data_IF_268197761561
#
_entry.id   IF_268197761561
#
_cell.length_a   1.000
_cell.length_b   1.000
_cell.length_c   1.000
_cell.angle_alpha   90.00
_cell.angle_beta   90.00
_cell.angle_gamma   90.00
#
_symmetry.space_group_name_H-M   'P 1'
#
loop_
_entity.id
_entity.type
_entity.pdbx_description
1 polymer ?
#
# COMPACT_ATOMS: atom_id res chain seq x y z
N UNK A 1 -66.20 -11.08 -17.68
CA UNK A 1 -66.11 -11.75 -18.87
C UNK A 1 -67.01 -11.56 -20.10
N UNK A 2 -66.47 -10.67 -20.82
CA UNK A 2 -66.76 -10.75 -22.57
C UNK A 2 -65.75 -9.92 -23.15
N UNK A 3 -64.66 -9.86 -23.00
CA UNK A 3 -63.52 -9.49 -23.81
C UNK A 3 -63.27 -11.22 -24.81
N UNK A 4 -63.17 -12.42 -24.03
CA UNK A 4 -62.66 -13.29 -24.34
C UNK A 4 -63.72 -14.05 -25.03
N UNK A 5 -64.81 -13.43 -25.78
CA UNK A 5 -66.03 -14.43 -26.64
C UNK A 5 -65.67 -13.49 -28.04
N UNK A 6 -64.43 -13.11 -28.47
CA UNK A 6 -64.34 -12.95 -30.11
C UNK A 6 -63.25 -13.86 -30.72
N UNK A 7 -63.49 -14.96 -30.92
CA UNK A 7 -62.47 -15.34 -32.48
C UNK A 7 -62.50 -14.69 -33.10
N UNK A 8 -61.90 -13.51 -32.66
CA UNK A 8 -61.11 -12.70 -34.27
C UNK A 8 -59.64 -12.75 -33.75
N UNK A 9 -59.07 -13.36 -34.91
CA UNK A 9 -57.88 -14.15 -34.78
C UNK A 9 -56.88 -12.76 -34.64
N UNK A 10 -56.41 -12.70 -33.43
CA UNK A 10 -54.92 -11.92 -33.01
C UNK A 10 -54.44 -10.90 -34.85
N UNK A 11 -54.90 -9.97 -35.26
CA UNK A 11 -54.78 -9.66 -35.94
C UNK A 11 -53.09 -9.77 -36.52
N UNK A 12 -53.00 -9.96 -37.38
CA UNK A 12 -51.45 -10.45 -38.34
C UNK A 12 -50.40 -9.20 -37.52
N UNK A 13 -50.45 -7.86 -37.77
CA UNK A 13 -49.37 -7.14 -36.60
C UNK A 13 -49.39 -7.06 -34.99
N UNK A 14 -50.20 -8.21 -34.54
CA UNK A 14 -50.52 -7.95 -33.24
C UNK A 14 -49.52 -9.32 -32.87
N UNK A 15 -49.69 -10.22 -33.83
CA UNK A 15 -48.42 -11.30 -33.59
C UNK A 15 -47.23 -11.41 -33.72
N UNK A 16 -46.86 -10.44 -35.31
CA UNK A 16 -45.85 -10.17 -35.29
C UNK A 16 -45.11 -9.54 -34.41
N UNK A 17 -45.40 -8.43 -33.81
CA UNK A 17 -45.05 -7.58 -32.58
C UNK A 17 -44.61 -8.24 -31.26
N UNK A 18 -45.55 -9.67 -31.15
CA UNK A 18 -45.13 -10.52 -30.05
C UNK A 18 -43.65 -11.33 -29.99
N UNK A 19 -43.71 -11.70 -31.85
CA UNK A 19 -42.64 -12.41 -32.24
C UNK A 19 -41.14 -11.88 -32.30
N UNK A 20 -41.46 -10.50 -32.43
CA UNK A 20 -40.56 -9.56 -32.73
C UNK A 20 -39.53 -8.84 -31.63
N UNK A 21 -41.15 -8.65 -30.49
CA UNK A 21 -40.72 -8.67 -28.82
C UNK A 21 -39.92 -9.94 -28.25
N UNK A 22 -40.16 -11.18 -28.41
CA UNK A 22 -39.59 -12.16 -27.93
C UNK A 22 -38.25 -12.36 -28.75
N UNK A 23 -37.67 -12.22 -30.23
CA UNK A 23 -37.06 -12.54 -30.89
C UNK A 23 -36.04 -11.29 -30.64
N UNK A 24 -36.23 -10.27 -30.12
CA UNK A 24 -35.57 -9.04 -29.70
C UNK A 24 -34.77 -9.01 -28.31
N UNK A 25 -36.11 -9.38 -27.40
CA UNK A 25 -35.61 -9.76 -25.51
C UNK A 25 -34.85 -10.96 -25.56
N UNK A 26 -34.56 -12.02 -26.26
CA UNK A 26 -33.93 -12.88 -26.42
C UNK A 26 -32.73 -12.71 -27.13
N UNK A 27 -32.54 -12.27 -28.02
CA UNK A 27 -31.17 -11.83 -28.63
C UNK A 27 -30.50 -11.08 -28.04
N UNK A 28 -30.99 -9.72 -26.99
CA UNK A 28 -30.58 -8.95 -25.98
C UNK A 28 -30.24 -9.94 -24.72
N UNK A 29 -30.77 -10.57 -24.48
CA UNK A 29 -30.24 -11.38 -23.37
C UNK A 29 -29.02 -12.45 -23.83
N UNK A 30 -28.95 -12.69 -25.08
CA UNK A 30 -27.96 -14.20 -25.73
C UNK A 30 -26.68 -12.96 -25.61
N UNK A 31 -26.85 -11.52 -25.84
CA UNK A 31 -25.95 -10.71 -26.14
C UNK A 31 -25.37 -10.29 -25.13
N UNK A 32 -25.99 -10.51 -23.68
CA UNK A 32 -25.23 -9.80 -22.79
C UNK A 32 -24.88 -10.86 -22.22
N UNK A 33 -25.50 -12.13 -21.99
CA UNK A 33 -24.46 -13.48 -21.54
C UNK A 33 -23.18 -13.67 -22.10
N UNK A 34 -23.16 -13.27 -23.79
CA UNK A 34 -22.21 -13.73 -23.94
C UNK A 34 -20.90 -12.54 -23.79
N UNK A 35 -21.27 -11.19 -23.78
CA UNK A 35 -20.26 -10.41 -23.70
C UNK A 35 -19.81 -10.05 -21.99
N UNK A 36 -21.07 -11.07 -20.68
CA UNK A 36 -21.15 -11.14 -19.58
C UNK A 36 -19.47 -12.18 -19.76
N UNK A 37 -19.85 -13.00 -19.81
CA UNK A 37 -19.17 -14.39 -20.17
C UNK A 37 -17.36 -14.17 -20.51
N UNK A 38 -17.62 -13.17 -21.76
CA UNK A 38 -16.02 -12.79 -22.10
C UNK A 38 -15.11 -12.39 -21.20
N UNK A 39 -16.10 -11.25 -20.65
CA UNK A 39 -15.29 -10.33 -19.72
C UNK A 39 -14.90 -11.13 -18.78
N UNK A 40 -15.40 -11.90 -18.11
CA UNK A 40 -15.34 -12.85 -16.81
C UNK A 40 -14.21 -13.59 -17.38
N UNK A 41 -14.09 -14.59 -18.53
CA UNK A 41 -12.67 -15.03 -19.20
C UNK A 41 -11.75 -14.10 -19.38
N UNK A 42 -11.52 -13.06 -19.91
CA UNK A 42 -10.75 -11.91 -19.75
C UNK A 42 -10.08 -11.70 -18.44
N UNK A 43 -11.11 -11.35 -17.60
CA UNK A 43 -10.34 -11.37 -15.94
C UNK A 43 -10.14 -12.20 -15.19
N UNK A 44 -10.33 -13.42 -15.74
CA UNK A 44 -9.49 -14.54 -15.66
C UNK A 44 -8.18 -15.01 -15.73
N UNK A 45 -7.85 -14.80 -17.09
CA UNK A 45 -6.63 -14.78 -17.85
C UNK A 45 -5.74 -13.72 -17.37
N UNK A 46 -6.27 -12.36 -17.33
CA UNK A 46 -5.23 -11.21 -16.53
C UNK A 46 -4.74 -11.66 -14.96
N UNK A 47 -5.74 -12.21 -14.48
CA UNK A 47 -5.38 -12.76 -13.25
C UNK A 47 -4.64 -13.25 -13.05
N UNK A 48 -4.51 -14.77 -13.46
CA UNK A 48 -3.97 -15.62 -13.87
C UNK A 48 -1.97 -15.09 -14.34
N UNK A 49 -2.07 -14.55 -15.33
CA UNK A 49 -1.27 -13.96 -15.89
C UNK A 49 -0.27 -13.49 -14.94
N UNK A 50 -0.76 -12.02 -14.42
CA UNK A 50 -0.35 -11.66 -13.09
C UNK A 50 0.02 -12.62 -11.71
N UNK A 51 -0.41 -13.59 -11.71
CA UNK A 51 -0.39 -14.02 -9.80
C UNK A 51 1.04 -14.87 -10.50
N UNK A 52 0.69 -15.58 -12.12
CA UNK A 52 2.03 -16.56 -12.42
C UNK A 52 3.66 -15.42 -12.58
N UNK A 53 3.28 -14.36 -13.13
CA UNK A 53 4.26 -13.20 -12.98
C UNK A 53 5.12 -12.83 -11.66
N UNK A 54 3.69 -12.53 -10.99
CA UNK A 54 4.06 -12.44 -10.01
C UNK A 54 5.02 -13.87 -9.12
N UNK A 55 4.79 -15.05 -9.00
CA UNK A 55 5.40 -15.83 -8.41
C UNK A 55 6.70 -16.28 -9.04
N UNK A 56 6.70 -15.93 -10.34
CA UNK A 56 8.01 -16.18 -10.94
C UNK A 56 9.13 -15.47 -10.66
N UNK A 57 9.16 -14.11 -10.33
CA UNK A 57 9.22 -12.91 -9.86
C UNK A 57 10.19 -12.98 -8.11
N UNK A 58 9.02 -13.05 -7.44
CA UNK A 58 9.13 -13.94 -6.33
C UNK A 58 10.31 -15.04 -5.79
N UNK A 59 9.69 -16.00 -6.96
CA UNK A 59 11.15 -17.37 -6.64
C UNK A 59 12.28 -17.35 -7.17
N UNK A 60 12.09 -16.38 -8.07
CA UNK A 60 13.82 -15.57 -8.37
C UNK A 60 14.57 -15.00 -7.66
N UNK A 61 13.63 -14.14 -7.16
CA UNK A 61 14.44 -13.24 -5.70
C UNK A 61 14.68 -14.24 -5.09
N UNK A 62 13.69 -14.93 -4.32
CA UNK A 62 14.17 -15.77 -3.53
C UNK A 62 15.29 -17.21 -3.41
N UNK A 63 15.49 -17.35 -4.88
CA UNK A 63 16.79 -17.75 -5.44
C UNK A 63 18.45 -17.24 -5.18
N UNK A 64 17.77 -16.20 -5.88
CA UNK A 64 18.87 -15.15 -5.72
C UNK A 64 19.31 -15.01 -4.90
N UNK A 65 18.84 -15.15 -3.34
CA UNK A 65 18.59 -14.29 -2.41
C UNK A 65 19.10 -15.40 -1.44
N UNK A 66 19.21 -16.84 -1.36
CA UNK A 66 19.14 -18.23 -0.93
C UNK A 66 20.84 -18.18 -1.46
N UNK A 67 20.87 -18.13 -2.47
CA UNK A 67 22.13 -18.60 -3.10
C UNK A 67 23.47 -17.99 -3.18
N UNK A 68 23.26 -16.24 -3.18
CA UNK A 68 23.76 -15.71 -2.90
C UNK A 68 24.94 -14.87 -4.03
N UNK A 69 24.00 -14.99 -5.22
CA UNK A 69 25.23 -15.31 -6.23
C UNK A 69 24.15 -13.88 -7.24
N UNK A 70 25.35 -12.94 -7.79
CA UNK A 70 25.11 -11.90 -8.37
C UNK A 70 25.67 -12.14 -9.85
N UNK A 71 26.46 -13.71 -10.38
CA UNK A 71 27.48 -13.20 -10.70
C UNK A 71 26.28 -13.46 -12.60
N UNK A 72 26.87 -12.85 -13.96
CA UNK A 72 26.49 -12.97 -15.08
C UNK A 72 26.00 -14.16 -15.36
N UNK A 73 26.66 -14.85 -15.13
CA UNK A 73 26.60 -16.16 -15.89
C UNK A 73 25.37 -17.11 -15.50
N UNK A 74 24.99 -17.15 -13.75
CA UNK A 74 24.23 -17.33 -13.08
C UNK A 74 23.09 -16.75 -13.33
N UNK A 75 22.88 -15.60 -12.93
CA UNK A 75 21.50 -14.76 -13.56
C UNK A 75 21.12 -15.00 -15.14
N UNK A 76 21.77 -15.44 -16.00
CA UNK A 76 21.27 -15.32 -17.42
C UNK A 76 21.21 -16.79 -17.22
N UNK A 77 21.40 -17.66 -16.84
CA UNK A 77 21.02 -19.16 -16.56
C UNK A 77 20.05 -18.74 -15.71
N UNK A 78 19.11 -18.57 -14.99
CA UNK A 78 18.26 -18.06 -13.72
C UNK A 78 17.19 -17.55 -14.43
N UNK A 79 17.45 -16.63 -15.35
CA UNK A 79 16.64 -15.63 -16.56
C UNK A 79 15.80 -16.50 -17.09
N UNK A 80 16.64 -17.67 -18.16
CA UNK A 80 16.31 -18.66 -18.98
C UNK A 80 15.36 -19.46 -18.38
N UNK A 81 15.90 -19.97 -17.56
CA UNK A 81 15.24 -21.02 -16.55
C UNK A 81 13.77 -20.44 -15.77
N UNK A 82 13.47 -19.46 -15.11
CA UNK A 82 12.63 -18.84 -14.72
C UNK A 82 11.78 -18.29 -15.36
N UNK A 83 12.27 -17.55 -16.91
CA UNK A 83 11.33 -16.82 -17.91
C UNK A 83 10.99 -15.14 -17.51
N UNK A 84 12.07 -14.94 -16.79
CA UNK A 84 12.27 -13.32 -16.30
C UNK A 84 13.23 -12.94 -17.10
N UNK A 85 12.90 -11.14 -17.27
CA UNK A 85 14.12 -10.74 -16.93
C UNK A 85 14.98 -10.33 -15.85
N UNK A 86 16.61 -10.18 -16.02
CA UNK A 86 17.29 -10.00 -14.77
C UNK A 86 18.49 -8.95 -15.30
N UNK A 87 17.89 -7.40 -14.75
CA UNK A 87 18.78 -6.22 -15.86
C UNK A 87 19.37 -5.83 -14.75
N UNK A 88 20.58 -4.89 -14.71
CA UNK A 88 21.38 -3.82 -13.63
C UNK A 88 20.41 -2.66 -14.06
N UNK A 89 20.03 -2.17 -12.99
CA UNK A 89 19.25 -0.93 -12.75
C UNK A 89 20.49 0.18 -12.55
N UNK A 90 21.26 0.08 -11.30
CA UNK A 90 22.07 0.88 -11.32
C UNK A 90 23.15 0.00 -10.84
N UNK A 91 24.63 0.68 -9.74
CA UNK A 91 25.99 -0.16 -9.51
C UNK A 91 25.91 -1.55 -9.05
N UNK A 92 24.50 -1.55 -8.11
CA UNK A 92 24.57 -2.87 -7.53
C UNK A 92 22.90 -3.04 -7.29
N UNK A 93 21.90 -2.61 -8.01
CA UNK A 93 21.09 -2.67 -8.11
C UNK A 93 20.53 -3.03 -9.24
N UNK A 94 19.40 -4.39 -8.87
CA UNK A 94 19.07 -5.33 -10.21
C UNK A 94 17.60 -5.59 -10.24
N UNK A 95 16.68 -5.33 -11.76
CA UNK A 95 15.40 -5.25 -11.44
C UNK A 95 15.10 -6.59 -12.51
N UNK A 96 14.24 -7.85 -11.33
CA UNK A 96 13.80 -8.98 -11.58
C UNK A 96 12.09 -8.04 -12.11
N UNK A 97 12.21 -8.94 -14.03
CA UNK A 97 10.56 -8.44 -14.16
C UNK A 97 9.72 -9.78 -14.74
N UNK A 98 9.15 -9.57 -14.96
CA UNK A 98 8.21 -10.54 -15.86
C UNK A 98 6.84 -9.82 -16.71
N UNK A 99 6.63 -10.25 -17.89
CA UNK A 99 5.59 -9.66 -18.79
C UNK A 99 4.14 -10.26 -18.46
N UNK A 100 2.97 -9.83 -18.38
CA UNK A 100 1.71 -9.92 -18.05
C UNK A 100 1.36 -10.18 -19.32
N UNK A 101 1.60 -8.85 -19.84
CA UNK A 101 0.89 -8.65 -21.67
C UNK A 101 2.20 -7.81 -22.20
N UNK A 102 2.02 -7.20 -23.25
CA UNK A 102 2.96 -6.22 -23.90
C UNK A 102 3.43 -5.14 -23.51
N UNK A 103 2.58 -4.56 -22.95
CA UNK A 103 2.52 -3.24 -22.05
C UNK A 103 2.49 -3.48 -20.43
N UNK A 104 2.43 -4.57 -19.73
CA UNK A 104 2.62 -4.51 -17.84
C UNK A 104 3.38 -5.45 -17.70
N UNK A 105 4.39 -5.15 -17.08
CA UNK A 105 5.34 -6.27 -16.11
C UNK A 105 5.25 -5.96 -14.87
N UNK A 106 5.55 -7.31 -13.84
CA UNK A 106 5.36 -7.34 -12.52
C UNK A 106 6.86 -7.06 -12.32
N UNK A 107 7.44 -6.32 -11.45
CA UNK A 107 9.14 -6.03 -11.33
C UNK A 107 9.43 -6.11 -10.23
N UNK A 108 10.34 -6.48 -9.94
CA UNK A 108 10.43 -6.24 -8.44
C UNK A 108 12.48 -6.04 -8.37
N UNK A 109 13.57 -4.93 -7.26
CA UNK A 109 14.63 -4.77 -7.07
C UNK A 109 15.41 -5.39 -6.14
N UNK A 110 16.69 -5.99 -6.65
CA UNK A 110 17.31 -6.77 -5.74
C UNK A 110 18.34 -6.59 -5.31
N UNK A 111 19.53 -6.34 -4.26
CA UNK A 111 21.12 -5.87 -4.41
C UNK A 111 21.45 -6.86 -3.07
N UNK A 112 22.84 -7.46 -3.05
CA UNK A 112 23.57 -7.75 -2.20
C UNK A 112 24.27 -6.98 -1.88
N UNK A 113 24.31 -5.59 -1.99
CA UNK A 113 25.39 -4.68 -1.22
C UNK A 113 24.76 -3.44 -1.01
N UNK A 114 24.33 -3.31 0.53
CA UNK A 114 23.92 -2.16 1.01
C UNK A 114 24.33 -1.45 2.03
N UNK A 115 23.81 -0.42 2.23
CA UNK A 115 24.41 0.80 2.98
C UNK A 115 23.37 1.34 3.75
N UNK A 116 23.75 1.96 4.66
CA UNK A 116 22.61 2.38 5.36
C UNK A 116 23.10 3.83 5.58
N UNK A 117 21.70 4.71 5.08
CA UNK A 117 21.61 6.04 5.06
C UNK A 117 20.47 6.98 5.70
N UNK A 118 20.85 8.54 6.25
CA UNK A 118 20.05 8.64 6.75
C UNK A 118 18.57 8.98 6.01
N UNK A 119 17.59 8.78 6.48
CA UNK A 119 16.13 8.82 6.15
C UNK A 119 15.86 10.37 6.19
N UNK A 120 16.19 11.32 6.79
CA UNK A 120 16.04 12.27 6.68
C UNK A 120 16.86 13.04 5.35
N UNK A 121 17.85 12.98 5.24
CA UNK A 121 18.97 13.25 3.91
C UNK A 121 18.38 12.40 2.80
N UNK A 122 18.22 11.58 2.93
CA UNK A 122 17.14 10.79 1.29
C UNK A 122 15.85 11.26 1.04
N UNK A 123 14.94 11.85 1.75
CA UNK A 123 13.93 11.46 1.63
C UNK A 123 13.21 13.05 2.44
N UNK A 124 13.51 13.29 3.45
CA UNK A 124 12.29 14.42 4.39
C UNK A 124 13.36 15.78 4.29
N UNK A 125 14.32 16.02 3.34
CA UNK A 125 14.75 16.89 2.92
C UNK A 125 14.07 17.81 1.99
N UNK A 126 13.61 17.13 1.29
CA UNK A 126 12.90 17.51 -0.35
C UNK A 126 11.60 17.23 0.33
N UNK A 127 10.79 18.14 -0.78
CA UNK A 127 9.57 18.32 -0.76
C UNK A 127 9.03 16.68 -1.69
N UNK A 128 9.92 16.37 -2.90
CA UNK A 128 9.63 15.78 -4.00
C UNK A 128 9.23 15.89 -5.28
N UNK A 129 8.84 17.06 -5.32
CA UNK A 129 8.76 17.84 -6.56
C UNK A 129 10.25 18.58 -7.04
N UNK A 130 11.44 18.50 -6.84
CA UNK A 130 12.26 18.77 -7.19
C UNK A 130 13.04 17.97 -8.10
N UNK A 131 13.42 19.07 -9.26
CA UNK A 131 13.63 18.58 -10.86
C UNK A 131 14.88 17.43 -10.60
N UNK A 132 16.01 17.12 -9.95
CA UNK A 132 16.97 16.66 -9.42
C UNK A 132 16.49 15.54 -8.14
N UNK A 133 15.04 15.68 -7.83
CA UNK A 133 15.05 14.14 -6.85
C UNK A 133 14.53 13.27 -7.46
N UNK A 134 14.87 11.76 -6.83
CA UNK A 134 14.59 10.59 -7.68
C UNK A 134 14.65 9.54 -6.33
N UNK A 135 13.65 9.17 -6.08
CA UNK A 135 13.07 8.01 -5.50
C UNK A 135 13.91 7.09 -5.72
N UNK A 136 14.96 6.29 -4.71
CA UNK A 136 15.80 5.33 -4.50
C UNK A 136 14.09 3.93 -4.55
N UNK A 137 14.47 2.97 -5.33
CA UNK A 137 13.42 1.68 -5.63
C UNK A 137 13.80 1.15 -4.41
N UNK A 138 14.31 0.83 -3.77
CA UNK A 138 14.30 0.19 -1.99
C UNK A 138 13.93 1.25 -0.84
N UNK A 139 13.40 2.55 -1.10
CA UNK A 139 12.95 2.90 -0.09
C UNK A 139 11.43 2.71 -0.39
N UNK A 140 11.10 1.45 -0.08
CA UNK A 140 9.35 1.17 0.23
C UNK A 140 8.97 1.86 1.55
N UNK A 141 7.52 1.60 1.31
CA UNK A 141 6.89 1.47 3.12
C UNK A 141 7.26 0.26 4.05
N UNK A 142 7.33 -0.83 3.25
CA UNK A 142 7.71 -1.99 3.87
C UNK A 142 9.20 -2.09 4.43
N UNK A 143 9.99 -1.86 3.89
CA UNK A 143 10.99 -1.11 3.84
C UNK A 143 11.52 0.12 5.24
N UNK A 144 10.49 0.90 5.34
CA UNK A 144 10.42 1.82 5.86
C UNK A 144 10.18 1.11 7.73
N UNK A 145 9.00 0.26 7.76
CA UNK A 145 8.34 0.13 8.54
C UNK A 145 9.60 -1.29 8.98
N UNK A 146 10.50 -1.96 8.19
CA UNK A 146 11.47 -3.16 8.41
C UNK A 146 12.37 -2.27 9.10
N UNK A 147 13.21 -1.21 9.03
CA UNK A 147 14.13 -0.37 9.47
C UNK A 147 13.90 -0.14 10.89
N UNK A 148 12.26 0.47 10.63
CA UNK A 148 11.74 0.98 11.97
C UNK A 148 11.73 -0.28 13.34
N UNK A 149 10.92 -1.29 13.18
CA UNK A 149 10.72 -1.80 13.66
C UNK A 149 11.49 -3.05 14.63
N UNK A 150 12.72 -3.02 14.33
CA UNK A 150 13.97 -3.59 15.01
C UNK A 150 14.34 -2.41 16.40
N UNK A 151 14.04 -1.66 15.62
CA UNK A 151 14.79 -0.42 17.16
C UNK A 151 13.51 -0.23 18.16
N UNK A 152 11.85 -0.24 17.50
CA UNK A 152 10.41 -0.21 18.48
C UNK A 152 10.65 -1.57 19.39
N UNK A 153 11.09 -2.59 18.72
CA UNK A 153 10.89 -3.83 19.24
C UNK A 153 12.23 -3.91 20.94
N UNK A 154 12.98 -3.01 20.20
CA UNK A 154 14.34 -3.04 21.53
C UNK A 154 14.23 -2.17 22.82
N UNK A 155 13.74 -0.87 22.14
CA UNK A 155 12.91 -0.35 23.08
C UNK A 155 11.79 -0.95 24.02
N UNK A 156 10.95 -0.90 23.18
CA UNK A 156 9.58 -1.33 24.34
C UNK A 156 9.75 -2.99 24.81
N UNK A 157 10.30 -3.94 24.32
CA UNK A 157 10.93 -5.14 24.18
C UNK A 157 11.72 -5.71 24.64
N UNK A 158 12.83 -4.77 25.82
CA UNK A 158 14.41 -4.84 25.46
C UNK A 158 14.33 -6.29 26.29
N UNK A 159 13.39 -7.07 26.20
CA UNK A 159 14.12 -9.07 26.68
C UNK A 159 13.75 -9.51 25.30
N UNK A 160 13.11 -9.15 24.25
CA UNK A 160 12.98 -9.86 22.89
C UNK A 160 14.45 -9.63 21.95
N UNK A 161 14.79 -10.72 21.40
CA UNK A 161 15.85 -9.99 19.93
C UNK A 161 15.18 -9.90 19.06
N UNK A 162 15.24 -9.04 18.53
CA UNK A 162 14.68 -7.80 17.24
C UNK A 162 14.58 -8.91 16.20
N UNK A 163 13.74 -9.51 14.98
CA UNK A 163 14.39 -9.68 14.02
C UNK A 163 14.83 -8.69 13.16
N UNK A 164 15.48 -8.65 12.35
CA UNK A 164 16.07 -7.64 11.43
C UNK A 164 15.79 -8.25 9.94
N UNK A 165 15.93 -9.17 9.58
CA UNK A 165 15.79 -9.83 7.93
C UNK A 165 14.61 -10.00 7.59
N UNK A 166 13.39 -8.84 7.41
CA UNK A 166 12.62 -8.26 6.95
C UNK A 166 12.37 -8.63 5.19
N UNK A 167 11.46 -9.31 4.63
CA UNK A 167 11.65 -9.28 3.29
C UNK A 167 10.91 -8.70 2.16
N UNK A 168 9.61 -8.35 3.06
CA UNK A 168 8.39 -7.71 2.53
C UNK A 168 7.30 -7.20 3.67
N UNK A 169 6.35 -6.56 3.29
CA UNK A 169 5.31 -6.43 4.38
C UNK A 169 5.33 -7.36 5.33
N UNK A 170 4.72 -8.72 4.45
CA UNK A 170 4.12 -9.43 5.33
C UNK A 170 4.99 -10.04 6.23
N UNK A 171 6.17 -10.12 5.99
CA UNK A 171 6.91 -10.70 7.12
C UNK A 171 7.35 -9.88 7.92
N UNK A 172 7.19 -8.49 8.31
CA UNK A 172 6.61 -7.98 9.42
C UNK A 172 5.54 -7.80 10.12
N UNK A 173 4.35 -8.41 9.11
CA UNK A 173 3.33 -8.89 9.80
C UNK A 173 3.30 -10.00 10.56
N UNK A 174 3.79 -10.79 9.98
CA UNK A 174 3.72 -12.27 10.66
C UNK A 174 4.96 -12.14 11.69
N UNK A 175 5.29 -11.70 11.90
CA UNK A 175 6.55 -11.47 12.68
C UNK A 175 5.67 -11.15 13.89
N UNK A 176 4.79 -10.22 14.02
CA UNK A 176 3.84 -9.18 14.88
C UNK A 176 2.97 -10.65 15.21
N UNK A 177 2.22 -10.96 14.33
CA UNK A 177 1.30 -12.31 14.80
C UNK A 177 1.93 -13.13 15.50
N UNK A 178 3.42 -13.59 15.30
CA UNK A 178 3.98 -14.82 16.15
C UNK A 178 3.50 -14.34 17.50
N UNK A 179 4.29 -12.93 17.56
CA UNK A 179 4.67 -12.29 19.34
C UNK A 179 3.10 -12.37 19.85
N UNK A 180 2.18 -11.59 19.12
CA UNK A 180 1.03 -11.45 19.56
C UNK A 180 -0.08 -12.77 20.05
N UNK A 181 0.37 -14.10 19.46
CA UNK A 181 -0.12 -15.32 19.28
C UNK A 181 0.82 -16.20 20.66
N UNK A 182 2.22 -16.13 20.68
CA UNK A 182 2.65 -16.36 22.36
C UNK A 182 2.12 -15.25 23.02
N UNK A 183 1.63 -14.16 22.93
CA UNK A 183 1.37 -13.05 23.93
C UNK A 183 2.83 -12.45 24.80
N UNK A 184 3.25 -11.99 23.69
CA UNK A 184 5.23 -11.68 24.21
C UNK A 184 5.41 -10.43 23.57
N UNK A 185 5.55 -9.64 24.00
CA UNK A 185 5.46 -7.92 23.68
C UNK A 185 3.85 -7.29 23.01
N UNK A 186 3.55 -8.06 22.01
CA UNK A 186 1.75 -7.76 21.68
C UNK A 186 1.00 -8.39 22.42
N UNK A 187 -0.03 -8.09 22.11
CA UNK A 187 -1.57 -8.60 22.46
C UNK A 187 -2.48 -8.79 21.21
N UNK A 188 -2.71 -10.38 21.29
CA UNK A 188 -3.62 -10.21 19.91
C UNK A 188 -5.25 -9.51 20.48
N UNK A 189 -6.20 -8.89 19.84
CA UNK A 189 -7.43 -8.37 19.75
C UNK A 189 -7.93 -9.59 18.23
N UNK A 190 -9.40 -9.11 18.66
CA UNK A 190 -10.59 -8.94 17.46
C UNK A 190 -10.45 -7.51 17.42
N UNK A 191 -11.55 -7.26 16.28
CA UNK A 191 -11.64 -5.82 15.51
C UNK A 191 -12.65 -5.35 16.50
N UNK A 192 -14.10 -5.94 16.96
CA UNK A 192 -14.85 -5.27 17.89
C UNK A 192 -13.90 -5.07 19.30
N UNK A 193 -12.63 -5.51 19.69
CA UNK A 193 -12.15 -4.81 20.75
C UNK A 193 -11.87 -3.44 20.72
N UNK A 194 -11.67 -2.52 19.23
CA UNK A 194 -11.94 -1.30 19.30
C UNK A 194 -12.90 -0.48 18.72
N UNK A 195 -14.15 -1.23 17.63
CA UNK A 195 -15.20 -1.20 17.51
C UNK A 195 -16.52 -0.87 18.21
N UNK A 196 -16.24 -1.72 19.27
CA UNK A 196 -17.45 -1.58 20.31
C UNK A 196 -17.40 -0.14 21.32
N UNK A 197 -16.40 0.11 21.30
CA UNK A 197 -15.80 1.46 22.60
C UNK A 197 -16.36 2.60 21.96
N UNK A 198 -16.94 3.51 23.09
CA UNK A 198 -16.90 4.61 22.61
C UNK A 198 -15.79 5.73 21.85
N UNK A 199 -15.00 5.71 22.42
CA UNK A 199 -13.42 6.27 22.37
C UNK A 199 -12.27 5.46 22.07
N UNK A 200 -12.42 4.51 20.92
CA UNK A 200 -11.49 3.57 20.22
C UNK A 200 -10.16 4.09 20.57
N UNK A 201 -9.23 3.04 21.81
CA UNK A 201 -7.77 3.76 22.12
C UNK A 201 -7.40 2.31 22.07
N UNK A 202 -6.09 2.03 21.61
CA UNK A 202 -5.52 0.62 21.49
C UNK A 202 -4.66 0.70 22.78
N UNK A 203 -5.23 0.02 23.58
CA UNK A 203 -4.76 -0.49 25.03
C UNK A 203 -3.49 -1.27 24.77
N UNK A 204 -2.32 -1.17 24.94
CA UNK A 204 -0.96 -1.46 24.95
C UNK A 204 -0.68 -2.01 23.54
N UNK A 205 0.26 -2.57 23.17
CA UNK A 205 0.82 -3.15 21.80
C UNK A 205 -0.33 -3.76 21.42
N UNK A 206 -0.87 -3.49 20.54
CA UNK A 206 -2.24 -4.48 20.06
C UNK A 206 -1.77 -4.94 18.37
N UNK A 207 -2.04 -6.34 18.45
CA UNK A 207 -2.36 -7.40 17.23
C UNK A 207 -3.85 -7.39 16.91
N UNK A 208 -4.59 -6.85 15.81
CA UNK A 208 -5.74 -6.90 15.68
C UNK A 208 -5.98 -8.22 14.24
N UNK A 209 -6.10 -9.27 14.46
CA UNK A 209 -6.90 -10.45 13.58
C UNK A 209 -8.36 -9.72 12.72
N UNK A 210 -8.31 -9.09 11.39
CA UNK A 210 -9.05 -9.07 11.09
C UNK A 210 -9.37 -7.40 10.89
N UNK A 211 -10.43 -7.12 9.43
CA UNK A 211 -10.76 -5.70 9.38
C UNK A 211 -11.27 -4.72 10.45
N UNK A 212 -11.04 -3.54 10.57
CA UNK A 212 -11.41 -2.51 11.70
C UNK A 212 -11.99 -1.49 11.14
N UNK A 213 -13.27 -1.42 11.37
CA UNK A 213 -14.45 -0.29 11.14
C UNK A 213 -14.54 0.63 12.61
N UNK A 214 -13.84 1.61 12.09
CA UNK A 214 -14.38 2.70 13.01
C UNK A 214 -15.69 3.53 13.25
N UNK A 215 -16.53 3.63 14.01
CA UNK A 215 -17.75 3.98 13.80
C UNK A 215 -18.04 5.37 13.60
N UNK A 216 -18.64 6.40 12.96
CA UNK A 216 -18.92 7.80 12.58
C UNK A 216 -18.71 8.78 14.30
N UNK A 217 -17.61 9.95 14.13
CA UNK A 217 -17.52 10.66 14.99
C UNK A 217 -16.80 9.98 16.17
N UNK A 218 -15.60 8.92 16.32
CA UNK A 218 -15.39 8.53 16.91
C UNK A 218 -13.68 8.13 16.80
N UNK A 219 -12.92 8.59 17.57
CA UNK A 219 -11.21 9.02 17.31
C UNK A 219 -11.02 7.84 17.04
N UNK A 220 -9.93 7.20 16.78
CA UNK A 220 -8.77 6.28 16.85
C UNK A 220 -7.24 6.59 17.37
N UNK A 221 -7.21 6.23 19.01
CA UNK A 221 -6.01 7.26 19.64
C UNK A 221 -5.27 5.61 19.84
N UNK A 222 -4.24 6.00 19.31
CA UNK A 222 -2.79 4.88 19.70
C UNK A 222 -1.68 5.60 20.70
N UNK A 223 -1.70 5.29 21.84
CA UNK A 223 -0.88 6.10 22.76
C UNK A 223 0.96 6.33 22.39
N UNK A 224 1.10 7.15 22.91
CA UNK A 224 2.54 7.52 22.42
C UNK A 224 3.42 6.03 23.20
N UNK A 225 4.73 5.87 22.38
CA UNK A 225 5.62 4.52 22.64
C UNK A 225 4.19 3.47 21.98
N UNK A 226 3.34 3.45 21.42
CA UNK A 226 2.49 2.48 21.03
C UNK A 226 2.43 2.14 19.65
N UNK A 227 2.11 0.97 19.12
CA UNK A 227 1.61 0.30 17.92
C UNK A 227 0.75 -0.42 17.77
N UNK A 228 -0.01 0.24 17.14
CA UNK A 228 -1.06 -0.59 16.44
C UNK A 228 -0.64 -1.18 15.18
N UNK A 229 -1.49 -2.50 15.34
CA UNK A 229 -1.07 -3.45 13.80
C UNK A 229 -2.61 -4.29 13.89
N UNK A 230 -2.86 -3.95 12.08
CA UNK A 230 -4.32 -4.28 11.88
C UNK A 230 -3.82 -5.34 10.61
N UNK A 231 -4.19 -6.90 11.21
CA UNK A 231 -4.10 -7.47 9.81
C UNK A 231 -5.42 -7.78 8.69
N UNK A 232 -5.94 -6.58 8.07
CA UNK A 232 -6.98 -6.66 7.04
C UNK A 232 -7.25 -4.82 7.13
N UNK A 233 -7.99 -4.53 6.42
CA UNK A 233 -8.79 -3.02 6.32
C UNK A 233 -8.43 -2.27 7.63
N UNK A 234 -8.32 -1.06 7.18
CA UNK A 234 -8.69 -0.13 8.47
C UNK A 234 -9.69 0.84 7.77
N UNK A 235 -10.98 1.18 8.14
CA UNK A 235 -11.76 2.46 7.77
C UNK A 235 -12.19 3.34 8.71
N UNK A 236 -11.93 4.37 8.97
CA UNK A 236 -12.44 5.61 9.73
C UNK A 236 -13.90 5.95 9.01
N UNK A 237 -14.67 6.12 10.13
CA UNK A 237 -15.80 6.88 9.23
C UNK A 237 -15.83 8.58 9.47
N UNK A 238 -16.82 8.73 8.75
CA UNK A 238 -16.99 10.41 9.11
C UNK A 238 -17.26 11.26 10.36
N UNK A 239 -16.53 12.04 10.16
CA UNK A 239 -16.00 12.75 11.99
C UNK A 239 -15.25 12.38 12.57
N UNK A 240 -14.10 11.16 12.10
CA UNK A 240 -13.09 10.86 12.82
C UNK A 240 -11.48 11.42 12.80
N UNK A 241 -10.90 11.25 13.62
CA UNK A 241 -9.76 11.09 13.38
C UNK A 241 -8.39 10.23 14.03
N UNK A 242 -7.25 9.59 13.80
CA UNK A 242 -6.77 8.87 13.60
C UNK A 242 -5.36 9.98 14.45
N UNK A 243 -4.97 9.45 15.93
CA UNK A 243 -4.12 9.82 16.36
C UNK A 243 -2.91 8.71 16.88
N UNK A 244 -1.45 8.96 16.62
CA UNK A 244 -0.38 7.78 16.50
C UNK A 244 0.03 7.05 15.66
N UNK A 245 0.35 5.92 15.82
CA UNK A 245 1.11 5.22 14.88
C UNK A 245 0.05 3.97 14.47
N UNK A 246 0.40 3.30 13.83
CA UNK A 246 -0.52 2.67 13.27
C UNK A 246 -0.20 1.61 11.68
N UNK A 247 0.12 0.38 11.67
CA UNK A 247 0.40 -0.84 10.82
C UNK A 247 -0.68 -1.75 10.18
N UNK A 248 -0.78 -1.41 8.97
CA UNK A 248 -2.26 -1.49 8.26
C UNK A 248 -2.06 -2.85 7.33
N UNK A 249 -2.20 -3.62 7.63
CA UNK A 249 -1.70 -5.20 6.12
C UNK A 249 -3.06 -5.01 5.14
N UNK A 250 -3.36 -4.07 4.80
CA UNK A 250 -4.93 -3.68 3.79
C UNK A 250 -4.91 -2.64 3.54
N UNK A 251 -6.18 -1.60 3.09
CA UNK A 251 -6.16 -0.98 2.97
C UNK A 251 -6.68 0.37 3.90
N UNK A 252 -6.28 1.39 3.57
CA UNK A 252 -6.73 2.33 5.05
C UNK A 252 -7.97 3.39 3.98
N UNK A 253 -9.29 3.50 4.66
CA UNK A 253 -10.07 4.20 4.42
C UNK A 253 -10.21 5.26 5.55
N UNK A 254 -10.43 6.86 5.15
CA UNK A 254 -10.77 7.71 6.19
C UNK A 254 -12.09 8.58 5.36
N UNK A 255 -13.00 8.07 5.85
CA UNK A 255 -14.36 8.31 5.18
C UNK A 255 -14.69 10.35 5.64
N UNK A 256 -15.20 10.59 4.87
CA UNK A 256 -16.54 11.96 4.67
C UNK A 256 -17.96 12.06 4.27
N UNK A 257 -18.67 12.84 4.55
CA UNK A 257 -19.77 13.33 4.49
C UNK A 257 -20.08 14.86 5.15
N UNK A 258 -20.83 15.45 3.54
CA UNK A 258 -20.92 16.78 3.97
C UNK A 258 -19.73 17.93 4.36
N UNK A 259 -20.05 18.78 5.33
CA UNK A 259 -18.89 19.36 6.24
C UNK A 259 -18.31 18.05 7.05
N UNK A 260 -18.33 17.26 7.46
CA UNK A 260 -17.50 16.56 8.34
C UNK A 260 -15.95 16.74 8.32
N UNK A 261 -15.28 16.95 9.36
CA UNK A 261 -13.91 17.39 9.51
C UNK A 261 -13.11 15.52 10.04
N UNK A 262 -12.30 15.44 9.05
CA UNK A 262 -11.55 13.91 9.47
C UNK A 262 -10.25 14.60 9.91
N UNK A 263 -9.29 13.89 10.14
CA UNK A 263 -7.78 14.25 10.39
C UNK A 263 -7.07 12.89 10.33
N UNK A 264 -5.83 13.23 10.53
CA UNK A 264 -4.54 12.29 10.61
C UNK A 264 -3.54 13.51 11.58
N UNK A 265 -3.32 12.71 12.90
CA UNK A 265 -1.91 12.81 13.59
C UNK A 265 -1.26 11.82 14.08
N UNK A 266 -0.32 11.59 13.54
CA UNK A 266 1.17 10.02 13.47
C UNK A 266 0.95 9.81 12.03
N UNK A 267 1.30 8.37 12.25
CA UNK A 267 2.09 7.55 11.15
C UNK A 267 1.07 6.56 10.88
N UNK A 268 1.30 6.31 9.34
CA UNK A 268 0.35 4.97 9.02
C UNK A 268 1.35 4.51 8.02
N UNK A 269 1.52 3.24 8.27
CA UNK A 269 2.18 2.07 6.93
C UNK A 269 0.88 1.15 6.79
N UNK A 270 0.86 1.29 5.23
CA UNK A 270 -0.20 0.61 4.54
C UNK A 270 0.11 -0.71 3.81
N UNK A 271 0.24 -1.50 3.21
CA UNK A 271 0.22 -2.74 2.77
C UNK A 271 -0.12 -2.38 1.29
N UNK A 272 -1.89 -1.81 1.44
CA UNK A 272 -2.74 -1.33 0.25
C UNK A 272 -2.92 0.19 0.01
N UNK A 273 -3.97 0.14 -0.68
CA UNK A 273 -4.02 2.01 -1.05
C UNK A 273 -4.48 2.45 0.20
N UNK A 274 -4.41 3.70 0.46
CA UNK A 274 -4.85 4.97 1.59
C UNK A 274 -5.54 5.43 0.93
N UNK A 275 -6.93 5.97 1.12
CA UNK A 275 -7.95 6.44 0.55
C UNK A 275 -8.30 7.66 1.41
N UNK A 276 -7.93 9.33 1.82
CA UNK A 276 -8.73 10.17 2.55
C UNK A 276 -9.80 10.64 1.85
N UNK A 277 -10.83 11.19 2.31
CA UNK A 277 -12.00 11.97 1.76
C UNK A 277 -12.02 13.20 2.32
N UNK A 278 -12.38 14.04 2.00
CA UNK A 278 -12.55 15.82 1.90
C UNK A 278 -12.97 16.22 3.15
N UNK A 279 -12.08 16.81 2.98
CA UNK A 279 -12.16 18.22 5.07
C UNK A 279 -11.07 17.34 6.10
N UNK A 280 -10.17 16.97 5.26
CA UNK A 280 -9.08 16.35 6.24
C UNK A 280 -7.87 17.14 6.61
N UNK A 281 -7.61 17.30 7.76
CA UNK A 281 -5.94 17.68 8.44
C UNK A 281 -5.85 16.29 9.06
N UNK A 282 -4.21 17.35 8.11
CA UNK A 282 -2.72 16.25 8.23
C UNK A 282 -2.19 17.28 9.98
N UNK A 283 -1.90 15.90 11.16
CA UNK A 283 -0.84 16.80 11.52
C UNK A 283 -0.76 18.46 12.05
N UNK A 284 0.64 19.14 12.71
CA UNK A 284 0.63 19.65 12.99
C UNK A 284 1.78 20.23 13.01
N UNK A 285 2.15 21.73 13.14
CA UNK A 285 3.55 22.22 13.01
C UNK A 285 4.66 21.42 13.52
N UNK A 286 4.41 20.94 14.91
CA UNK A 286 5.34 19.91 15.85
C UNK A 286 5.33 18.65 16.34
N UNK A 287 3.59 18.42 15.23
CA UNK A 287 4.03 16.69 14.80
C UNK A 287 3.10 16.21 13.31
N UNK A 288 4.06 16.52 12.81
CA UNK A 288 3.46 15.77 11.33
C UNK A 288 3.17 14.84 11.00
N UNK A 289 2.10 14.44 9.96
CA UNK A 289 1.58 13.41 10.00
C UNK A 289 2.53 12.74 8.78
N UNK A 290 2.87 11.21 8.97
CA UNK A 290 3.31 10.48 8.04
C UNK A 290 2.21 9.33 7.20
N UNK A 291 2.42 9.11 5.99
CA UNK A 291 1.27 7.92 5.54
C UNK A 291 2.24 7.52 4.14
N UNK A 292 2.91 6.14 4.29
CA UNK A 292 3.53 5.47 3.94
C UNK A 292 2.42 4.07 3.16
N UNK A 293 2.42 3.72 2.11
CA UNK A 293 1.52 3.16 1.35
C UNK A 293 2.26 2.17 0.11
N UNK A 294 2.18 0.92 0.03
CA UNK A 294 2.95 0.04 -0.60
C UNK A 294 1.72 0.36 -2.41
N UNK A 295 0.58 0.90 -2.34
CA UNK A 295 -0.06 1.68 -3.73
C UNK A 295 -0.27 3.05 -3.36
N UNK A 296 -1.50 3.21 -4.12
CA UNK A 296 -1.69 4.20 -4.29
C UNK A 296 -2.35 5.38 -3.13
N UNK A 297 -1.89 6.40 -2.70
CA UNK A 297 -2.76 7.47 -1.86
C UNK A 297 -3.42 8.53 -2.71
N UNK A 298 -4.52 8.36 -2.28
CA UNK A 298 -5.87 9.79 -3.06
C UNK A 298 -6.28 10.32 -1.99
N UNK A 299 -5.96 11.99 -2.10
CA UNK A 299 -7.03 12.96 -1.48
C UNK A 299 -7.95 13.21 -2.17
N UNK A 300 -8.72 13.43 -1.59
CA UNK A 300 -10.26 14.16 -2.00
C UNK A 300 -9.87 16.07 -2.02
N UNK A 301 -10.83 16.51 -2.01
CA UNK A 301 -10.89 17.83 -2.10
C UNK A 301 -11.01 18.56 -0.30
N UNK A 302 -10.04 19.73 -0.40
CA UNK A 302 -10.19 20.33 0.92
C UNK A 302 -9.41 19.56 2.06
N UNK A 303 -8.00 19.78 1.95
CA UNK A 303 -6.91 19.19 2.53
C UNK A 303 -5.82 20.11 3.09
N UNK A 304 -5.75 20.23 4.49
CA UNK A 304 -4.33 21.47 4.74
C UNK A 304 -3.88 20.91 6.00
N UNK A 305 -2.69 21.18 6.19
CA UNK A 305 -1.82 20.77 7.01
C UNK A 305 -0.22 20.15 6.82
N UNK A 306 0.27 19.70 8.07
CA UNK A 306 1.68 18.79 7.63
C UNK A 306 1.67 17.51 7.55
N UNK A 307 2.00 16.96 6.65
CA UNK A 307 2.24 15.49 6.04
C UNK A 307 3.37 15.52 5.02
N UNK A 308 3.65 14.01 5.22
CA UNK A 308 4.58 13.16 4.47
C UNK A 308 4.11 12.13 3.83
N UNK A 309 4.31 12.15 2.32
CA UNK A 309 3.82 10.70 1.76
C UNK A 309 4.63 10.26 0.78
N UNK A 310 4.70 8.65 1.14
CA UNK A 310 5.40 7.44 0.37
C UNK A 310 4.90 7.03 -0.19
N UNK A 311 4.90 6.64 -1.32
CA UNK A 311 3.76 5.69 -2.30
C UNK A 311 4.01 5.55 -3.48
N UNK A 312 3.32 4.50 -4.12
CA UNK A 312 3.34 4.35 -5.99
C UNK A 312 2.73 5.59 -6.30
N UNK A 313 1.82 6.01 -6.23
CA UNK A 313 0.89 6.98 -7.24
C UNK A 313 0.21 7.97 -6.24
N UNK A 314 0.20 8.97 -6.29
CA UNK A 314 -0.27 10.25 -5.67
C UNK A 314 -0.83 10.92 -6.01
N UNK A 315 -2.77 11.00 -5.67
CA UNK A 315 -3.29 11.93 -6.78
C UNK A 315 -4.36 12.48 -5.47
N UNK A 316 -3.82 14.37 -6.22
CA UNK A 316 -4.95 15.42 -4.76
C UNK A 316 -5.71 15.35 -5.80
N UNK A 317 -7.18 15.25 -5.63
CA UNK A 317 -8.20 15.62 -6.82
C UNK A 317 -8.23 17.18 -6.69
N UNK A 318 -8.94 17.93 -6.98
CA UNK A 318 -9.38 19.37 -7.57
C UNK A 318 -10.16 19.67 -6.13
N UNK A 319 -9.57 20.76 -5.61
CA UNK A 319 -9.83 21.75 -4.55
C UNK A 319 -8.89 22.64 -3.84
N UNK A 320 -9.19 22.37 -2.83
CA UNK A 320 -8.47 23.48 -1.65
C UNK A 320 -7.18 23.07 -1.21
N UNK A 321 -6.16 22.37 -1.45
CA UNK A 321 -5.36 21.69 -0.94
C UNK A 321 -4.11 22.18 -0.72
N UNK A 322 -3.98 22.40 0.71
CA UNK A 322 -2.77 23.36 1.42
C UNK A 322 -2.02 22.21 1.92
N UNK A 323 -0.40 21.72 1.35
CA UNK A 323 0.19 20.49 2.56
C UNK A 323 1.76 21.48 2.71
N UNK A 324 2.04 20.87 3.74
CA UNK A 324 3.31 21.26 4.39
C UNK A 324 4.08 19.87 4.33
N UNK A 325 5.56 19.75 3.39
CA UNK A 325 6.20 18.33 4.18
C UNK A 325 6.58 18.00 2.52
N UNK A 326 6.47 16.86 2.13
CA UNK A 326 6.49 16.28 1.14
C UNK A 326 5.81 14.52 0.46
N UNK A 327 6.25 14.74 -0.58
CA UNK A 327 5.29 13.89 -1.28
C UNK A 327 6.30 12.45 -2.68
N UNK A 328 6.54 11.13 -2.22
CA UNK A 328 7.93 10.98 -2.78
C UNK A 328 6.86 9.35 -3.32
N UNK A 329 7.05 9.99 -4.99
CA UNK A 329 5.77 8.74 -5.92
C UNK A 329 7.25 7.99 -6.54
N UNK A 330 6.96 6.66 -6.44
CA UNK A 330 7.92 5.65 -7.48
C UNK A 330 7.58 5.87 -8.79
N UNK A 331 6.21 6.03 -8.80
CA UNK A 331 5.97 6.43 -10.39
C UNK A 331 4.86 7.55 -10.28
N UNK A 332 3.97 8.03 -10.49
CA UNK A 332 2.98 9.30 -11.11
C UNK A 332 2.76 9.83 -9.51
N UNK A 333 2.97 11.69 -9.94
CA UNK A 333 2.27 12.42 -8.30
C UNK A 333 1.52 13.66 -9.59
N UNK A 334 0.43 13.59 -9.03
CA UNK A 334 -0.91 14.37 -9.67
C UNK A 334 -1.29 15.06 -8.60
N UNK A 335 -0.81 16.52 -8.73
CA UNK A 335 -1.15 17.27 -7.38
C UNK A 335 -1.11 18.83 -8.60
N UNK A 336 -1.99 19.76 -7.82
CA UNK A 336 -2.87 20.88 -8.68
C UNK A 336 -1.82 22.17 -8.22
N UNK A 337 -1.13 21.19 -6.56
CA UNK A 337 -0.75 22.97 -6.13
C UNK A 337 0.43 22.30 -5.62
N UNK A 338 1.58 22.64 -5.79
CA UNK A 338 2.75 22.62 -5.01
C UNK A 338 3.16 22.27 -3.98
N UNK A 339 3.89 21.55 -2.63
CA UNK A 339 3.87 20.81 -1.75
C UNK A 339 4.69 22.18 -1.15
N UNK A 340 4.41 22.86 -0.14
CA UNK A 340 5.20 23.91 0.74
C UNK A 340 6.34 22.96 1.28
N UNK A 341 7.23 23.76 1.36
CA UNK A 341 8.35 23.09 2.15
C UNK A 341 8.53 23.09 3.66
N UNK A 342 8.84 22.02 4.49
CA UNK A 342 8.85 22.31 5.81
C UNK A 342 9.94 21.92 6.06
N UNK A 343 11.05 22.91 6.93
CA UNK A 343 12.21 23.53 7.14
C UNK A 343 12.89 23.33 8.89
N UNK A 344 11.58 22.55 9.27
CA UNK A 344 12.23 22.16 10.61
C UNK A 344 11.39 21.15 11.35
N UNK A 345 11.53 20.35 10.85
CA UNK A 345 11.88 18.47 10.63
C UNK A 345 12.96 18.05 12.27
N UNK A 346 12.07 17.72 13.28
CA UNK A 346 12.67 17.25 14.34
C UNK A 346 13.28 15.69 13.95
N UNK A 347 14.51 16.00 13.96
CA UNK A 347 15.21 14.03 13.39
C UNK A 347 15.00 13.47 14.83
N UNK A 348 15.11 13.92 15.58
CA UNK A 348 15.39 13.27 16.93
C UNK A 348 13.86 12.33 17.71
N UNK A 349 12.68 12.86 16.86
CA UNK A 349 11.28 12.90 17.21
C UNK A 349 10.90 11.53 16.48
N UNK A 350 11.83 11.11 15.54
CA UNK A 350 11.26 10.19 14.57
C UNK A 350 11.11 8.24 15.05
N UNK A 351 11.13 8.33 16.15
CA UNK A 351 11.45 7.39 16.80
C UNK A 351 9.74 7.41 17.46
N UNK A 352 9.23 9.00 18.09
CA UNK A 352 8.09 8.75 18.59
C UNK A 352 7.28 8.83 17.60
N UNK A 353 7.56 9.02 16.18
CA UNK A 353 6.98 9.54 15.14
C UNK A 353 6.69 7.81 13.99
N UNK A 354 7.17 7.22 14.80
CA UNK A 354 7.53 5.77 14.39
C UNK A 354 7.90 5.71 12.77
N UNK A 355 8.73 6.57 12.23
CA UNK A 355 9.71 6.91 11.44
C UNK A 355 11.40 6.60 11.27
N UNK A 356 12.27 5.50 10.54
CA UNK A 356 13.17 5.06 10.95
C UNK A 356 14.26 6.27 10.68
N UNK A 357 15.24 6.03 11.64
CA UNK A 357 16.26 7.34 11.17
C UNK A 357 17.18 7.15 10.48
N UNK A 358 17.16 5.75 10.22
CA UNK A 358 18.52 5.42 8.91
C UNK A 358 17.68 4.24 8.33
N UNK A 359 17.89 4.09 6.89
CA UNK A 359 17.05 2.86 6.26
C UNK A 359 18.33 2.74 5.09
N UNK A 360 18.31 1.00 4.80
CA UNK A 360 18.81 0.36 4.12
C UNK A 360 18.87 0.83 2.43
N UNK A 361 19.45 1.24 1.72
CA UNK A 361 19.53 1.15 0.39
C UNK A 361 21.26 0.82 0.13
N UNK A 362 21.12 0.27 -1.74
CA UNK A 362 22.26 0.10 -2.57
C UNK A 362 23.48 0.62 -2.36
N UNK A 363 24.44 -0.14 -2.11
CA UNK A 363 25.56 0.84 -1.71
C UNK A 363 26.01 1.59 -3.33
N UNK A 364 26.49 2.44 -3.35
CA UNK A 364 26.89 2.87 -4.54
C UNK A 364 28.85 2.75 -4.45
N UNK A 365 29.40 2.38 -3.47
CA UNK A 365 30.94 2.16 -3.36
C UNK A 365 30.70 0.63 -4.60
N UNK A 366 31.72 0.45 -5.52
CA UNK A 366 32.17 -0.64 -6.45
C UNK A 366 32.83 -1.50 -5.57
N UNK A 367 33.23 -1.19 -4.58
CA UNK A 367 34.15 -2.08 -3.84
C UNK A 367 33.47 -2.33 -2.37
N UNK A 368 32.36 -1.91 -1.84
CA UNK A 368 31.44 -2.56 -1.55
C UNK A 368 31.30 -4.00 -1.84
N UNK A 369 32.12 -4.89 -0.80
CA UNK A 369 31.68 -5.93 -1.23
C UNK A 369 30.35 -6.60 -0.87
N UNK A 370 30.00 -8.02 -1.48
CA UNK A 370 28.64 -8.67 -0.82
C UNK A 370 28.83 -8.65 0.70
N UNK A 371 27.77 -7.95 1.42
CA UNK A 371 27.69 -7.50 2.88
C UNK A 371 26.83 -8.99 3.91
N UNK A 372 26.13 -10.05 2.83
CA UNK A 372 26.04 -10.94 3.54
C UNK A 372 24.23 -11.23 3.88
N UNK A 373 23.21 -9.89 3.34
CA UNK A 373 22.02 -9.82 3.35
C UNK A 373 21.60 -9.44 2.39
N UNK A 374 20.96 -9.91 1.41
CA UNK A 374 20.38 -9.39 -0.32
C UNK A 374 18.73 -8.79 0.36
N UNK A 375 18.77 -7.87 0.26
CA UNK A 375 17.69 -6.49 0.00
C UNK A 375 16.85 -6.72 -1.16
N UNK A 376 15.57 -6.98 -1.10
CA UNK A 376 14.83 -6.45 -2.29
C UNK A 376 12.97 -5.88 -2.45
N UNK A 377 12.24 -5.68 -3.31
CA UNK A 377 11.44 -5.40 -2.95
C UNK A 377 10.44 -6.59 -3.44
N UNK A 378 8.85 -6.39 -2.81
CA UNK A 378 7.93 -7.43 -3.21
C UNK A 378 7.76 -6.92 -4.71
N UNK A 379 7.82 -8.24 -5.43
CA UNK A 379 7.21 -7.66 -6.47
C UNK A 379 5.43 -7.12 -7.00
N UNK A 380 6.13 -6.36 -7.60
CA UNK A 380 3.95 -5.21 -7.92
C UNK A 380 4.13 -5.08 -9.55
N UNK A 381 3.22 -4.48 -9.93
CA UNK A 381 2.96 -4.11 -11.47
C UNK A 381 3.44 -2.45 -11.59
N UNK A 382 4.62 -2.25 -12.15
CA UNK A 382 5.08 -1.26 -12.54
C UNK A 382 4.36 -0.60 -14.19
N UNK A 383 4.04 0.51 -14.22
CA UNK A 383 3.44 0.66 -15.27
C UNK A 383 3.98 1.31 -16.56
#
# INVERSE_FOLDING_TARGET
>A
MNILKSRKGMSLPTVLGIVAFVLGTTATLLSYVFFQSRLINISIEDTEAYENAVQKVDATLKIISRDQLLDPEYLSSLEAYMGVSIELYSENLYTVSSMINDSKAVTSYITGSVTSASTYDLIFQNTGEEPTFSLNPLITPANMVSSYLPQYINTNFPWLTPQTDFTDFQSVITYIRTLALANNGFQRYFPSGLESQSNPTAIGHMYIEGSVVIPNNRNLTIPENRLLVIDGNLTMNRGSTIYGNVVVNGNVVINGQGNSSQGLQGTIYANGNVNFAKNLNFGLENRPSFVFAEYDITLDNIINGYGFFLCRNFTAKQGNIYIVGGVYTSEDQNIQRSIGEYTNLNTDEFYDYAVPTYIEIESTDPNSGFTGEFKYTSPKIIS
#
